data_IF_029215101758
#
_entry.id   IF_029215101758
#
_cell.length_a   1.000
_cell.length_b   1.000
_cell.length_c   1.000
_cell.angle_alpha   90.00
_cell.angle_beta   90.00
_cell.angle_gamma   90.00
#
_symmetry.space_group_name_H-M   'P 1'
#
loop_
_entity.id
_entity.type
_entity.pdbx_description
1 polymer ?
#
# COMPACT_ATOMS: atom_id res chain seq x y z
N UNK A 1 7.19 -31.54 -2.51
CA UNK A 1 6.61 -30.58 -2.67
C UNK A 1 7.73 -29.70 -2.28
N UNK A 2 8.84 -28.80 -2.85
CA UNK A 2 10.40 -28.07 -2.51
C UNK A 2 9.27 -27.08 -1.83
N UNK A 3 10.04 -26.85 -0.46
CA UNK A 3 9.27 -25.48 0.23
C UNK A 3 10.09 -24.19 -0.31
N UNK A 4 8.63 -23.66 -0.50
CA UNK A 4 9.37 -22.12 -1.38
C UNK A 4 10.26 -21.16 -0.05
N UNK A 5 11.29 -20.81 -0.05
CA UNK A 5 11.84 -20.07 0.72
C UNK A 5 11.73 -18.45 0.18
N UNK A 6 12.31 -17.48 0.66
CA UNK A 6 12.53 -16.19 0.63
C UNK A 6 13.80 -16.04 -0.45
N UNK A 7 13.66 -14.89 -1.10
CA UNK A 7 15.41 -14.83 -2.27
C UNK A 7 16.00 -14.63 -1.18
N UNK A 8 16.16 -14.57 -0.10
CA UNK A 8 17.59 -14.02 0.55
C UNK A 8 17.59 -15.04 1.82
N UNK A 9 16.52 -15.78 1.71
CA UNK A 9 16.67 -17.26 2.49
C UNK A 9 17.54 -18.34 2.30
N UNK A 10 18.91 -18.69 2.96
CA UNK A 10 19.57 -19.89 2.51
C UNK A 10 19.15 -20.77 2.15
N UNK A 11 18.79 -22.28 1.39
CA UNK A 11 17.95 -22.87 1.77
C UNK A 11 18.45 -23.98 2.96
N UNK A 12 20.18 -23.82 2.92
CA UNK A 12 20.45 -24.62 4.11
C UNK A 12 20.09 -24.40 5.55
N UNK A 13 19.80 -23.31 5.62
CA UNK A 13 18.94 -22.89 7.20
C UNK A 13 17.77 -23.23 7.16
N UNK A 14 16.81 -23.58 6.19
CA UNK A 14 15.74 -24.34 6.27
C UNK A 14 15.98 -26.01 6.16
N UNK A 15 16.51 -26.36 5.95
CA UNK A 15 17.26 -27.52 5.79
C UNK A 15 17.72 -28.05 7.02
N UNK A 16 18.59 -27.05 7.83
CA UNK A 16 19.34 -27.32 9.13
C UNK A 16 17.73 -27.30 9.99
N UNK A 17 16.90 -26.24 9.87
CA UNK A 17 16.27 -26.24 11.25
C UNK A 17 15.05 -27.32 11.20
N UNK A 18 15.00 -27.70 9.76
CA UNK A 18 13.72 -29.27 9.84
C UNK A 18 14.66 -30.21 10.46
N UNK A 19 16.11 -30.46 10.41
CA UNK A 19 16.89 -31.32 10.80
C UNK A 19 16.80 -30.98 12.23
N UNK A 20 16.71 -30.11 12.88
CA UNK A 20 16.85 -30.12 14.34
C UNK A 20 14.98 -30.28 14.58
N UNK A 21 14.27 -29.67 14.16
CA UNK A 21 12.95 -30.43 14.10
C UNK A 21 12.42 -31.71 14.21
N UNK A 22 13.37 -32.31 12.93
CA UNK A 22 13.40 -34.16 12.83
C UNK A 22 13.62 -34.86 14.40
N UNK A 23 15.02 -34.29 15.01
CA UNK A 23 15.60 -34.82 15.84
C UNK A 23 14.64 -34.60 17.58
N UNK A 24 13.74 -33.49 17.53
CA UNK A 24 12.50 -33.71 18.48
C UNK A 24 12.87 -32.65 19.99
N UNK A 25 14.26 -32.20 19.77
CA UNK A 25 15.20 -31.56 20.56
C UNK A 25 14.41 -29.85 20.51
N UNK A 26 13.55 -29.51 21.32
CA UNK A 26 12.72 -28.23 21.37
C UNK A 26 13.80 -27.13 21.79
N UNK A 27 14.62 -27.63 22.74
CA UNK A 27 15.34 -26.53 23.34
C UNK A 27 16.68 -26.30 22.58
N UNK A 28 16.99 -27.57 21.78
CA UNK A 28 18.10 -27.24 21.04
C UNK A 28 18.10 -26.39 19.56
N UNK A 29 16.23 -26.45 19.28
CA UNK A 29 15.50 -25.45 18.41
C UNK A 29 15.87 -24.43 18.71
N UNK A 30 15.30 -24.24 20.01
CA UNK A 30 15.22 -22.42 20.45
C UNK A 30 16.02 -21.81 20.60
N UNK A 31 17.38 -22.55 20.75
CA UNK A 31 18.32 -21.94 21.16
C UNK A 31 19.04 -21.42 19.84
N UNK A 32 19.10 -22.52 19.15
CA UNK A 32 20.09 -22.39 17.79
C UNK A 32 19.18 -21.14 16.76
N UNK A 33 17.57 -20.87 17.43
CA UNK A 33 16.86 -20.08 16.71
C UNK A 33 17.16 -18.46 17.17
N UNK A 34 17.29 -18.40 18.47
CA UNK A 34 18.00 -17.38 19.24
C UNK A 34 19.23 -16.73 19.33
N UNK A 35 19.97 -18.10 18.78
CA UNK A 35 21.50 -17.52 18.88
C UNK A 35 21.51 -16.02 17.54
N UNK A 36 22.24 -15.10 17.95
CA UNK A 36 22.85 -14.19 16.99
C UNK A 36 23.96 -14.78 16.10
N UNK A 37 23.89 -15.81 14.91
CA UNK A 37 24.97 -16.22 14.35
C UNK A 37 24.18 -15.21 13.01
N UNK A 38 25.23 -14.06 13.01
CA UNK A 38 24.83 -13.10 11.99
C UNK A 38 23.20 -12.57 11.73
N UNK A 39 23.43 -11.13 10.68
CA UNK A 39 22.24 -10.41 11.15
C UNK A 39 21.20 -10.60 9.69
N UNK A 40 20.58 -12.86 10.12
CA UNK A 40 20.38 -13.47 8.54
C UNK A 40 18.84 -13.44 9.49
N UNK A 41 18.18 -12.52 8.75
CA UNK A 41 16.44 -12.74 9.67
C UNK A 41 16.47 -13.96 9.03
N UNK A 42 15.54 -15.22 9.57
CA UNK A 42 14.96 -16.44 9.58
C UNK A 42 13.78 -16.20 8.25
N UNK A 43 13.91 -16.87 7.27
CA UNK A 43 12.51 -16.44 6.39
C UNK A 43 11.50 -17.03 6.21
N UNK A 44 10.79 -17.06 5.17
CA UNK A 44 9.53 -17.75 5.31
C UNK A 44 9.19 -19.37 4.51
N UNK A 45 10.59 -20.18 4.88
CA UNK A 45 10.52 -21.25 4.95
C UNK A 45 10.58 -21.76 5.81
N UNK A 46 12.00 -21.32 7.18
CA UNK A 46 11.38 -21.42 8.50
C UNK A 46 10.20 -20.58 9.36
N UNK A 47 9.82 -20.06 8.97
CA UNK A 47 8.68 -19.69 9.65
C UNK A 47 7.44 -20.79 9.08
N UNK A 48 7.74 -21.07 7.85
CA UNK A 48 6.87 -21.88 7.35
C UNK A 48 7.28 -23.50 8.30
N UNK A 49 8.29 -24.05 8.47
CA UNK A 49 8.55 -25.00 8.92
C UNK A 49 7.80 -24.79 10.22
N UNK A 50 8.09 -23.79 11.22
CA UNK A 50 7.83 -23.37 12.20
C UNK A 50 6.07 -23.67 13.08
N UNK A 51 5.50 -22.80 11.79
CA UNK A 51 3.78 -23.09 11.72
C UNK A 51 3.65 -24.37 11.51
N UNK A 52 4.30 -25.50 10.51
CA UNK A 52 3.81 -26.81 10.56
C UNK A 52 4.08 -27.90 11.19
N UNK A 53 4.48 -27.15 12.89
CA UNK A 53 4.96 -27.89 14.25
C UNK A 53 3.68 -28.48 14.82
N UNK A 54 3.62 -29.47 15.15
CA UNK A 54 2.37 -30.08 16.20
C UNK A 54 2.30 -29.07 17.19
N UNK A 55 1.14 -28.75 17.84
CA UNK A 55 0.80 -27.61 18.59
C UNK A 55 0.95 -28.14 20.20
N UNK A 56 1.31 -28.74 20.34
CA UNK A 56 2.45 -29.31 21.64
C UNK A 56 3.72 -28.07 22.14
N UNK A 57 4.40 -28.89 20.15
CA UNK A 57 6.14 -28.17 20.24
C UNK A 57 5.37 -27.02 19.93
N UNK A 58 5.02 -26.07 19.24
CA UNK A 58 4.32 -24.86 18.91
C UNK A 58 4.23 -24.22 20.41
N UNK A 59 3.52 -24.56 21.28
CA UNK A 59 3.33 -23.94 22.57
C UNK A 59 4.67 -23.97 23.75
N UNK A 60 5.33 -24.93 23.59
CA UNK A 60 6.22 -25.21 23.92
C UNK A 60 7.67 -24.01 23.27
N UNK A 61 8.19 -24.29 22.56
CA UNK A 61 8.37 -22.94 21.54
C UNK A 61 8.32 -21.55 21.97
N UNK A 62 6.80 -21.60 22.13
CA UNK A 62 6.09 -20.17 22.18
C UNK A 62 6.98 -19.61 23.57
N UNK A 63 6.42 -20.66 24.66
CA UNK A 63 6.81 -20.29 25.85
C UNK A 63 8.01 -19.75 26.00
N UNK A 64 9.18 -20.09 25.38
CA UNK A 64 10.57 -20.32 25.38
C UNK A 64 10.73 -18.70 24.81
N UNK A 65 10.19 -18.26 23.85
CA UNK A 65 10.51 -17.12 23.41
C UNK A 65 10.00 -15.85 23.50
N UNK A 66 8.58 -16.10 24.68
CA UNK A 66 7.65 -15.60 25.29
C UNK A 66 9.07 -14.87 26.56
N UNK A 67 10.10 -16.26 26.98
CA UNK A 67 10.70 -15.73 28.18
C UNK A 67 12.20 -14.92 27.90
N UNK A 68 12.80 -15.74 26.88
CA UNK A 68 13.69 -15.07 25.97
C UNK A 68 13.30 -13.11 25.63
N UNK A 69 11.85 -12.93 25.32
CA UNK A 69 12.05 -11.84 24.98
C UNK A 69 11.56 -10.67 26.26
N UNK A 70 11.52 -11.45 27.46
CA UNK A 70 10.70 -10.64 28.88
C UNK A 70 12.38 -10.11 29.19
N UNK A 71 13.14 -11.73 29.29
CA UNK A 71 14.62 -11.22 30.37
C UNK A 71 15.69 -11.28 29.53
N UNK A 72 15.62 -10.88 28.08
CA UNK A 72 16.64 -10.24 27.38
C UNK A 72 16.98 -9.01 27.03
N UNK A 73 18.36 -8.81 27.99
CA UNK A 73 19.33 -7.44 28.03
C UNK A 73 19.77 -7.47 26.99
N UNK A 74 19.73 -8.24 25.86
CA UNK A 74 20.51 -7.71 24.77
C UNK A 74 19.63 -6.88 24.03
N UNK A 75 20.05 -6.01 22.85
CA UNK A 75 20.00 -4.93 22.17
C UNK A 75 18.87 -5.28 21.50
N UNK A 76 18.00 -4.39 21.02
CA UNK A 76 16.76 -4.63 19.96
C UNK A 76 16.65 -5.58 18.99
N UNK A 77 17.99 -5.87 18.84
CA UNK A 77 17.74 -7.04 17.59
C UNK A 77 17.25 -8.24 17.96
N UNK A 78 17.81 -8.90 19.01
CA UNK A 78 17.68 -10.06 19.89
C UNK A 78 16.15 -10.37 20.29
N UNK A 79 15.61 -8.98 20.76
CA UNK A 79 14.50 -8.96 20.91
C UNK A 79 13.69 -9.13 20.35
N UNK A 80 13.98 -8.02 19.29
CA UNK A 80 13.10 -8.00 17.71
C UNK A 80 13.12 -9.94 17.12
N UNK A 81 13.99 -10.16 17.37
CA UNK A 81 13.88 -11.66 16.37
C UNK A 81 13.15 -12.48 17.24
N UNK A 82 13.44 -12.38 18.84
CA UNK A 82 12.15 -13.32 19.67
C UNK A 82 11.06 -12.98 19.27
N UNK A 83 10.51 -11.81 19.14
CA UNK A 83 9.13 -11.47 18.61
C UNK A 83 8.87 -12.26 17.86
N UNK A 84 9.29 -12.68 16.51
CA UNK A 84 9.40 -12.92 15.20
C UNK A 84 9.12 -14.55 15.28
N UNK A 85 10.28 -14.72 16.33
CA UNK A 85 9.72 -16.30 16.30
C UNK A 85 8.38 -16.53 17.26
N UNK A 86 8.03 -15.98 17.90
CA UNK A 86 6.76 -15.89 18.89
C UNK A 86 5.70 -15.80 17.81
N UNK A 87 5.91 -14.77 16.69
CA UNK A 87 5.06 -14.63 16.03
C UNK A 87 4.48 -15.85 15.12
N UNK A 88 5.47 -16.68 14.96
CA UNK A 88 5.69 -17.61 14.29
C UNK A 88 5.03 -18.87 14.43
N UNK A 89 5.28 -19.47 15.76
CA UNK A 89 4.66 -20.71 16.65
C UNK A 89 3.35 -19.97 17.08
N UNK A 90 3.10 -18.99 16.84
CA UNK A 90 1.75 -18.59 18.35
C UNK A 90 0.24 -18.81 17.37
N UNK A 91 0.22 -18.94 15.97
CA UNK A 91 -1.11 -19.59 15.28
C UNK A 91 -1.93 -20.45 15.81
N UNK A 92 -2.88 -19.08 16.22
CA UNK A 92 -4.24 -20.24 16.88
C UNK A 92 -4.59 -19.60 18.51
N UNK A 93 -3.57 -19.40 18.74
CA UNK A 93 -3.29 -19.38 20.42
C UNK A 93 -2.41 -18.06 21.14
N UNK A 94 -2.70 -17.21 20.23
CA UNK A 94 -1.81 -15.83 20.57
C UNK A 94 -1.76 -15.31 21.64
N UNK A 95 -1.62 -14.72 23.16
CA UNK A 95 -1.85 -13.63 23.78
C UNK A 95 -1.80 -12.60 23.85
N UNK A 96 -2.94 -11.43 24.41
CA UNK A 96 -2.73 -10.31 24.30
C UNK A 96 -1.49 -9.47 24.58
N UNK A 97 -1.15 -9.86 25.50
CA UNK A 97 0.46 -9.36 25.62
C UNK A 97 1.45 -9.72 24.21
N UNK A 98 1.48 -10.52 23.94
CA UNK A 98 1.95 -11.17 22.94
C UNK A 98 1.69 -9.80 21.65
N UNK A 99 0.57 -9.76 21.45
CA UNK A 99 -0.31 -9.06 20.21
C UNK A 99 0.31 -7.59 20.53
N UNK A 100 0.00 -6.90 21.74
CA UNK A 100 0.74 -6.27 22.24
C UNK A 100 1.80 -5.58 21.37
N UNK A 101 2.89 -6.61 21.64
CA UNK A 101 4.37 -6.37 21.51
C UNK A 101 4.23 -5.97 19.73
N UNK A 102 4.01 -7.38 19.22
CA UNK A 102 4.18 -7.23 17.76
C UNK A 102 3.05 -6.01 17.19
N UNK A 103 2.32 -5.44 17.95
CA UNK A 103 1.76 -4.13 17.08
C UNK A 103 2.79 -2.59 17.68
N UNK A 104 3.20 -2.88 18.85
CA UNK A 104 4.08 -2.03 19.46
C UNK A 104 6.01 -1.95 17.77
N UNK A 105 5.88 -3.59 17.54
CA UNK A 105 7.16 -3.77 16.92
C UNK A 105 6.73 -2.99 15.12
N UNK A 106 5.64 -3.28 14.85
CA UNK A 106 5.14 -2.88 13.79
C UNK A 106 5.09 -1.15 13.55
N UNK A 107 4.31 -0.63 14.35
CA UNK A 107 4.05 0.83 14.27
C UNK A 107 5.42 1.73 14.78
N UNK A 108 6.55 1.07 15.25
CA UNK A 108 7.91 1.49 15.14
C UNK A 108 8.68 1.43 13.83
N UNK A 109 8.07 0.57 13.09
CA UNK A 109 8.48 0.14 12.24
C UNK A 109 8.23 1.24 11.04
N UNK A 110 6.96 0.98 11.30
CA UNK A 110 5.99 2.07 9.96
C UNK A 110 6.61 3.46 10.17
N UNK A 111 6.77 3.95 11.49
CA UNK A 111 7.38 5.34 11.88
C UNK A 111 8.59 5.85 11.42
N UNK A 112 9.77 4.53 11.29
CA UNK A 112 10.81 4.92 10.31
C UNK A 112 10.99 4.60 9.20
N UNK A 113 10.33 3.46 8.33
CA UNK A 113 10.30 3.29 7.45
C UNK A 113 9.43 3.73 6.58
N UNK A 114 9.53 4.22 4.76
CA UNK A 114 8.67 3.83 3.80
C UNK A 114 8.08 2.32 3.36
N UNK A 115 9.24 1.58 3.55
CA UNK A 115 9.18 0.40 2.91
C UNK A 115 9.86 -1.03 3.68
N UNK A 116 9.67 -1.75 3.37
CA UNK A 116 10.79 -3.05 3.78
C UNK A 116 11.20 -3.79 2.78
N UNK A 117 12.32 -4.04 2.53
CA UNK A 117 12.91 -4.70 1.45
C UNK A 117 12.77 -6.09 1.88
N UNK A 118 13.70 -6.95 2.46
CA UNK A 118 13.95 -8.61 2.98
C UNK A 118 13.90 -8.81 4.64
N UNK A 119 13.27 -7.98 5.36
CA UNK A 119 12.97 -8.65 6.48
C UNK A 119 11.44 -8.67 6.66
N UNK A 120 11.50 -10.21 7.14
CA UNK A 120 10.25 -10.89 7.57
C UNK A 120 9.91 -10.87 8.74
N UNK A 121 10.33 -9.69 9.52
CA UNK A 121 9.26 -9.01 10.33
C UNK A 121 7.87 -8.77 10.48
N UNK A 122 8.46 -8.36 9.15
CA UNK A 122 6.70 -7.27 8.95
C UNK A 122 5.70 -8.46 8.48
N UNK A 123 5.97 -9.11 7.57
CA UNK A 123 4.73 -10.34 7.42
C UNK A 123 4.30 -11.22 8.22
N UNK A 124 5.13 -11.95 9.04
CA UNK A 124 5.26 -12.90 10.10
C UNK A 124 4.35 -12.16 11.30
N UNK A 125 4.92 -11.45 12.10
CA UNK A 125 3.89 -9.94 12.84
C UNK A 125 2.30 -9.69 12.34
N UNK A 126 2.76 -9.02 11.25
CA UNK A 126 1.15 -9.08 10.60
C UNK A 126 0.15 -10.12 10.35
N UNK A 127 0.80 -10.95 9.86
CA UNK A 127 -0.13 -12.48 9.85
C UNK A 127 -0.80 -12.87 11.33
N UNK A 128 -0.11 -12.95 12.47
CA UNK A 128 -0.43 -13.53 13.50
C UNK A 128 -1.20 -12.52 14.29
N UNK A 129 -1.12 -11.19 13.80
CA UNK A 129 -2.17 -10.21 14.36
C UNK A 129 -3.36 -10.44 14.06
N UNK A 130 -3.45 -10.42 12.37
CA UNK A 130 -4.26 -10.45 11.71
C UNK A 130 -5.22 -12.10 12.25
N UNK A 131 -4.35 -12.86 12.38
CA UNK A 131 -5.32 -14.33 13.09
C UNK A 131 -5.71 -14.39 14.71
N UNK A 132 -5.24 -13.16 15.61
CA UNK A 132 -5.69 -12.98 16.80
C UNK A 132 -7.16 -11.87 16.34
N UNK A 133 -7.47 -12.05 15.26
CA UNK A 133 -8.09 -11.08 14.92
C UNK A 133 -8.33 -9.66 15.36
N UNK A 134 -7.09 -9.00 15.40
CA UNK A 134 -6.76 -8.09 15.62
C UNK A 134 -7.03 -7.22 13.94
N UNK A 135 -6.85 -5.78 14.28
CA UNK A 135 -6.92 -4.82 12.66
C UNK A 135 -5.25 -4.46 13.22
N UNK A 136 -4.68 -4.34 12.06
CA UNK A 136 -3.63 -3.27 12.11
C UNK A 136 -3.77 -1.89 12.13
N UNK A 137 -3.01 -1.22 12.65
CA UNK A 137 -2.74 0.47 12.35
C UNK A 137 -3.00 0.90 10.51
N UNK A 138 -3.05 1.82 10.33
CA UNK A 138 -3.21 2.55 9.53
C UNK A 138 -1.96 2.73 8.48
N UNK A 139 -0.84 3.25 9.35
CA UNK A 139 0.67 2.76 8.74
C UNK A 139 1.16 2.06 8.43
N UNK A 140 0.84 1.06 9.14
CA UNK A 140 1.25 -0.34 9.31
C UNK A 140 0.93 -0.68 8.09
N UNK A 141 -0.21 -0.48 7.28
CA UNK A 141 -1.31 -1.10 6.37
C UNK A 141 -0.47 -0.65 5.03
N UNK A 142 -0.05 0.99 5.14
CA UNK A 142 0.48 1.31 4.61
C UNK A 142 2.27 1.02 3.72
N UNK A 143 3.07 0.90 5.22
CA UNK A 143 3.90 -0.26 5.12
C UNK A 143 4.33 -1.82 4.52
N UNK A 144 3.19 -2.16 5.04
CA UNK A 144 3.10 -3.53 4.19
C UNK A 144 2.41 -3.40 2.63
N UNK A 145 1.62 -2.65 2.07
CA UNK A 145 1.03 -2.56 1.08
C UNK A 145 2.62 -1.94 -0.21
N UNK A 146 3.40 -0.89 0.60
CA UNK A 146 4.39 -0.32 0.05
C UNK A 146 5.59 -1.22 -0.14
N UNK A 147 6.06 -2.36 0.94
CA UNK A 147 6.67 -3.23 1.25
C UNK A 147 6.42 -4.32 -0.18
N UNK A 148 4.97 -4.85 -0.55
CA UNK A 148 4.70 -5.42 -1.43
C UNK A 148 5.10 -4.99 -2.97
N UNK A 149 4.91 -3.98 -2.94
CA UNK A 149 5.11 -2.98 -4.33
C UNK A 149 6.68 -2.63 -4.86
N UNK A 150 7.23 -2.66 -3.69
CA UNK A 150 8.19 -2.84 -4.10
C UNK A 150 9.71 -3.96 -3.47
N UNK A 151 9.28 -4.85 -3.20
CA UNK A 151 10.01 -6.31 -3.07
C UNK A 151 9.67 -7.28 -3.62
N UNK A 152 11.09 -8.29 -3.70
CA UNK A 152 10.89 -9.54 -4.78
C UNK A 152 10.23 -10.30 -3.34
N UNK A 153 9.25 -10.24 -2.80
CA UNK A 153 8.45 -10.98 -1.47
C UNK A 153 7.88 -12.64 -2.18
N UNK A 154 7.58 -13.54 -1.78
CA UNK A 154 7.46 -14.47 -2.29
C UNK A 154 5.63 -14.37 -2.30
N UNK A 155 4.30 -14.65 -3.48
CA UNK A 155 3.39 -14.52 -3.28
C UNK A 155 2.26 -15.42 -2.07
N UNK A 156 3.12 -16.33 -1.76
CA UNK A 156 2.65 -17.11 -0.64
C UNK A 156 3.12 -16.91 0.73
N UNK A 157 3.80 -15.99 0.82
CA UNK A 157 4.05 -14.56 1.88
C UNK A 157 3.19 -14.01 2.06
N UNK A 158 3.11 -13.00 1.28
CA UNK A 158 2.22 -11.40 0.97
C UNK A 158 0.75 -11.98 1.14
N UNK A 159 0.28 -12.68 0.05
CA UNK A 159 -0.81 -12.91 0.14
C UNK A 159 -2.00 -13.14 1.25
N UNK A 160 -1.55 -14.10 1.69
CA UNK A 160 -2.36 -14.18 2.79
C UNK A 160 -2.30 -13.21 4.11
N UNK A 161 -1.21 -12.19 4.10
CA UNK A 161 -1.87 -10.60 4.78
C UNK A 161 -2.36 -9.84 4.23
N UNK A 162 -2.20 -9.64 2.84
CA UNK A 162 -2.59 -8.25 1.81
C UNK A 162 -3.92 -8.68 1.48
N UNK A 163 -4.93 -10.07 1.69
CA UNK A 163 -6.05 -9.72 1.01
C UNK A 163 -6.72 -10.05 2.25
N UNK A 164 -6.46 -9.41 3.55
CA UNK A 164 -7.05 -9.91 4.85
C UNK A 164 -7.03 -7.96 5.26
N UNK A 165 -6.21 -7.13 4.59
CA UNK A 165 -6.57 -5.52 4.99
C UNK A 165 -7.21 -5.01 4.64
N UNK A 166 -8.20 -4.62 5.50
CA UNK A 166 -9.61 -4.09 5.00
C UNK A 166 -9.59 -2.49 4.76
N UNK A 167 -8.33 -1.80 5.90
CA UNK A 167 -8.46 -0.50 5.64
C UNK A 167 -6.89 -0.11 5.94
N UNK A 168 -7.18 1.77 5.85
CA UNK A 168 -7.64 2.32 5.17
C UNK A 168 -7.75 2.33 4.09
N UNK A 169 -8.40 2.61 2.74
CA UNK A 169 -8.94 2.65 1.81
C UNK A 169 -7.46 2.79 0.65
N UNK A 170 -7.26 4.30 1.30
CA UNK A 170 -5.89 4.59 0.79
C UNK A 170 -4.92 4.41 1.74
N UNK A 171 -3.41 4.35 1.36
CA UNK A 171 -2.59 4.80 2.79
C UNK A 171 -2.01 6.19 2.82
N UNK A 172 -2.25 6.22 4.35
CA UNK A 172 -1.87 7.58 4.97
C UNK A 172 -0.32 7.93 4.42
N UNK A 173 0.00 9.29 4.31
CA UNK A 173 1.50 10.11 4.19
C UNK A 173 1.46 11.07 3.13
N UNK A 174 0.51 10.74 1.90
CA UNK A 174 0.00 11.80 1.07
C UNK A 174 -1.05 12.61 1.70
N UNK A 175 -0.90 14.26 1.42
CA UNK A 175 -1.59 15.25 2.32
C UNK A 175 -2.81 15.28 1.82
N UNK A 176 -2.78 14.85 0.67
CA UNK A 176 -4.19 14.44 -0.52
C UNK A 176 -4.90 13.33 -0.12
N UNK A 177 -4.78 12.14 0.23
CA UNK A 177 -5.15 10.83 0.66
C UNK A 177 -5.48 11.03 2.44
N UNK A 178 -4.20 11.64 3.31
CA UNK A 178 -5.01 12.34 4.25
C UNK A 178 -6.06 12.84 4.28
N UNK A 179 -6.67 13.74 3.53
CA UNK A 179 -7.65 14.91 3.46
C UNK A 179 -8.73 13.80 3.44
N UNK A 180 -8.61 13.02 2.21
CA UNK A 180 -9.89 11.65 1.90
C UNK A 180 -9.77 11.52 3.16
N UNK A 181 -8.97 10.49 3.91
CA UNK A 181 -9.28 9.42 5.10
C UNK A 181 -9.78 10.24 6.16
N UNK A 182 -9.55 11.40 6.40
CA UNK A 182 -9.98 11.93 7.23
C UNK A 182 -11.61 12.59 6.86
N UNK A 183 -11.92 12.39 5.82
CA UNK A 183 -13.63 13.69 5.08
C UNK A 183 -14.29 12.12 5.22
N UNK A 184 -13.83 11.01 4.99
CA UNK A 184 -14.53 10.05 4.61
C UNK A 184 -15.69 9.49 5.56
N UNK A 185 -15.75 9.08 6.95
CA UNK A 185 -16.26 9.27 7.77
C UNK A 185 -17.21 9.88 8.42
N UNK A 186 -17.06 10.81 7.60
CA UNK A 186 -18.35 12.09 7.47
C UNK A 186 -19.08 11.82 6.12
N UNK A 187 -18.55 11.31 5.07
CA UNK A 187 -19.11 11.78 3.79
C UNK A 187 -19.67 10.41 3.55
N UNK A 188 -19.46 9.43 4.31
CA UNK A 188 -20.34 7.83 4.23
C UNK A 188 -20.07 6.80 3.26
N UNK A 189 -20.83 6.11 3.26
CA UNK A 189 -20.53 4.34 2.42
C UNK A 189 -20.52 5.12 0.88
N UNK A 190 -21.31 5.57 0.26
CA UNK A 190 -20.91 6.31 -1.20
C UNK A 190 -19.69 6.28 -1.91
N UNK A 191 -19.42 7.39 -0.67
CA UNK A 191 -18.24 8.28 -1.01
C UNK A 191 -16.78 7.05 -0.82
N UNK A 192 -17.27 6.41 0.20
CA UNK A 192 -16.04 5.23 0.28
C UNK A 192 -15.62 4.45 -0.88
N UNK A 193 -17.28 3.85 -1.52
CA UNK A 193 -17.20 2.92 -2.60
C UNK A 193 -16.43 3.41 -3.99
N UNK A 194 -17.05 4.87 -4.17
CA UNK A 194 -16.39 5.41 -5.23
C UNK A 194 -15.15 6.03 -5.33
N UNK A 195 -13.82 5.89 -3.69
CA UNK A 195 -12.82 5.87 -3.39
C UNK A 195 -12.02 5.02 -3.79
N UNK A 196 -13.19 3.39 -3.28
CA UNK A 196 -12.37 1.92 -3.84
C UNK A 196 -12.29 1.67 -4.80
N UNK A 197 -13.54 2.55 -6.05
CA UNK A 197 -13.44 1.92 -7.61
C UNK A 197 -12.13 2.74 -7.93
N UNK A 198 -12.26 4.30 -7.48
CA UNK A 198 -11.07 4.91 -8.08
C UNK A 198 -9.93 3.88 -7.67
N UNK A 199 -9.31 3.65 -6.92
CA UNK A 199 -8.08 2.94 -6.53
C UNK A 199 -8.07 1.71 -8.07
N UNK A 200 -8.75 1.44 -8.66
CA UNK A 200 -9.17 0.46 -9.77
C UNK A 200 -8.96 0.76 -11.11
N UNK A 201 -8.76 2.15 -11.12
CA UNK A 201 -8.54 2.94 -12.53
C UNK A 201 -7.60 2.50 -13.09
N UNK A 202 -8.11 2.41 -14.29
CA UNK A 202 -6.89 1.84 -15.81
C UNK A 202 -5.86 2.73 -15.67
N UNK A 203 -4.18 2.29 -15.38
CA UNK A 203 -3.05 3.14 -16.28
C UNK A 203 -3.12 3.44 -17.31
N UNK A 204 -3.72 4.47 -18.51
CA UNK A 204 -4.05 4.41 -19.87
C UNK A 204 -5.35 5.09 -20.31
N UNK A 205 -5.68 4.13 -21.46
CA UNK A 205 -7.11 4.71 -22.41
C UNK A 205 -8.18 4.19 -21.74
N UNK A 206 -9.34 4.88 -21.90
CA UNK A 206 -10.47 4.77 -21.44
C UNK A 206 -11.11 3.67 -21.43
N UNK A 207 -11.49 3.28 -20.15
CA UNK A 207 -12.19 2.16 -20.54
C UNK A 207 -13.52 1.69 -19.72
N UNK A 208 -14.90 2.10 -20.85
CA UNK A 208 -15.90 2.53 -20.64
C UNK A 208 -16.72 1.51 -19.75
N UNK A 209 -16.32 0.55 -19.54
CA UNK A 209 -16.80 -0.17 -17.98
C UNK A 209 -16.67 0.71 -17.00
N UNK A 210 -15.16 0.97 -16.91
CA UNK A 210 -15.27 1.76 -15.91
C UNK A 210 -15.78 3.13 -15.48
N UNK A 211 -15.53 3.45 -16.74
CA UNK A 211 -16.44 5.04 -16.68
C UNK A 211 -17.87 4.73 -16.18
N UNK A 212 -18.47 4.01 -17.10
CA UNK A 212 -20.24 3.81 -16.91
C UNK A 212 -20.10 3.28 -15.49
N UNK A 213 -19.38 2.63 -14.54
CA UNK A 213 -19.66 1.92 -13.12
C UNK A 213 -19.30 3.73 -12.17
N UNK A 214 -18.12 4.61 -12.30
CA UNK A 214 -17.85 5.51 -11.84
C UNK A 214 -18.69 6.25 -12.02
N UNK A 215 -19.55 6.45 -12.90
CA UNK A 215 -20.73 7.37 -12.84
C UNK A 215 -22.30 6.74 -12.11
N UNK A 216 -22.37 5.55 -12.19
CA UNK A 216 -23.20 4.92 -11.59
C UNK A 216 -23.23 5.43 -10.00
N UNK A 217 -21.77 4.84 -9.26
CA UNK A 217 -21.38 5.01 -7.96
C UNK A 217 -21.39 6.96 -7.91
N UNK A 218 -21.36 7.73 -8.37
CA UNK A 218 -21.32 9.31 -8.46
C UNK A 218 -22.80 9.55 -8.90
N UNK A 219 -23.77 9.28 -9.37
CA UNK A 219 -25.12 9.66 -9.44
C UNK A 219 -25.63 10.11 -8.49
N UNK A 220 -25.88 8.62 -6.99
CA UNK A 220 -26.79 9.39 -6.01
C UNK A 220 -26.22 10.68 -4.96
N UNK A 221 -25.02 10.88 -5.36
CA UNK A 221 -24.17 11.74 -4.44
C UNK A 221 -24.35 13.15 -4.98
N UNK A 222 -24.64 12.77 -6.68
CA UNK A 222 -25.18 14.32 -7.19
C UNK A 222 -23.90 14.94 -7.92
N UNK A 223 -23.84 15.24 -9.09
CA UNK A 223 -22.15 15.35 -9.68
C UNK A 223 -21.93 17.07 -9.37
N UNK A 224 -22.51 17.91 -8.32
CA UNK A 224 -22.06 18.85 -7.76
C UNK A 224 -21.39 18.98 -6.16
N UNK A 225 -22.06 17.83 -5.63
CA UNK A 225 -21.27 17.17 -4.44
C UNK A 225 -20.08 16.91 -4.73
N UNK A 226 -20.28 16.22 -5.62
CA UNK A 226 -18.72 15.21 -6.59
C UNK A 226 -17.93 16.35 -6.60
N UNK A 227 -18.31 16.78 -7.16
CA UNK A 227 -16.95 17.82 -7.82
C UNK A 227 -16.38 18.88 -6.82
N UNK A 228 -17.87 19.57 -5.70
CA UNK A 228 -16.95 20.46 -4.79
C UNK A 228 -16.49 19.21 -3.78
N UNK A 229 -16.61 18.30 -3.51
CA UNK A 229 -15.54 17.89 -2.43
C UNK A 229 -14.38 17.29 -3.57
N UNK A 230 -14.19 16.96 -4.57
CA UNK A 230 -13.06 16.02 -4.84
C UNK A 230 -11.81 17.34 -5.64
N UNK A 231 -12.92 18.57 -5.99
CA UNK A 231 -11.57 19.59 -6.73
C UNK A 231 -10.59 19.34 -5.41
N UNK A 232 -10.88 19.65 -4.22
CA UNK A 232 -10.33 20.52 -3.34
C UNK A 232 -8.61 18.77 -3.39
N UNK A 233 -9.47 18.08 -2.87
CA UNK A 233 -8.43 16.97 -2.77
C UNK A 233 -7.65 16.87 -4.25
N UNK A 234 -8.21 16.78 -5.49
CA UNK A 234 -7.29 16.92 -6.78
C UNK A 234 -5.98 18.22 -6.42
N UNK A 235 -6.85 19.42 -6.17
CA UNK A 235 -5.63 20.80 -5.97
C UNK A 235 -4.56 20.45 -5.01
N UNK A 236 -4.62 20.09 -3.54
CA UNK A 236 -3.89 19.16 -2.60
C UNK A 236 -2.78 18.59 -3.20
N UNK A 237 -3.60 17.39 -4.21
CA UNK A 237 -2.25 16.44 -4.88
C UNK A 237 -1.79 17.01 -5.74
N UNK A 238 -2.16 18.56 -6.62
CA UNK A 238 -1.36 18.98 -7.00
C UNK A 238 -0.24 19.51 -6.31
N UNK A 239 -0.02 19.68 -5.15
CA UNK A 239 1.31 20.23 -4.31
C UNK A 239 1.76 19.13 -4.31
N UNK A 240 2.44 18.13 -4.62
CA UNK A 240 3.08 16.82 -4.33
C UNK A 240 2.57 15.76 -3.62
N UNK A 241 3.47 14.68 -3.72
CA UNK A 241 3.14 13.14 -2.74
C UNK A 241 4.21 13.48 -1.32
N UNK A 242 4.13 12.39 -0.66
CA UNK A 242 4.15 12.63 0.68
C UNK A 242 5.64 12.29 0.83
N UNK A 243 6.27 11.57 -0.23
CA UNK A 243 7.74 11.24 0.34
C UNK A 243 8.57 12.48 0.15
N UNK A 244 10.07 12.38 0.31
CA UNK A 244 10.69 13.24 0.23
C UNK A 244 11.22 13.95 -1.10
N UNK A 245 11.20 12.66 -1.95
CA UNK A 245 11.22 13.56 -3.42
C UNK A 245 10.02 13.83 -3.90
N UNK A 246 9.07 13.95 -3.31
CA UNK A 246 7.60 14.94 -3.65
C UNK A 246 7.08 14.24 -4.40
N UNK A 247 7.49 12.67 -4.59
CA UNK A 247 6.37 11.70 -5.30
C UNK A 247 5.56 10.76 -4.64
N UNK A 248 4.25 10.55 -5.28
CA UNK A 248 3.33 9.59 -4.53
C UNK A 248 3.28 8.79 -3.47
N UNK A 249 2.46 7.77 -3.19
CA UNK A 249 2.47 6.57 -3.02
C UNK A 249 1.93 5.78 -4.02
N UNK A 250 3.17 4.60 -4.29
CA UNK A 250 2.18 3.67 -5.50
C UNK A 250 1.61 3.20 -5.54
N UNK A 251 1.14 3.20 -4.08
CA UNK A 251 -0.50 2.37 -3.81
C UNK A 251 -1.43 3.16 -3.71
N UNK A 252 -1.35 4.56 -3.70
CA UNK A 252 -2.36 5.45 -4.09
C UNK A 252 -2.44 6.14 -5.36
N UNK A 253 -1.65 6.14 -6.20
CA UNK A 253 -1.60 6.78 -7.34
C UNK A 253 -3.02 6.15 -8.46
N UNK A 254 -3.13 5.16 -8.47
CA UNK A 254 -4.13 4.69 -9.40
C UNK A 254 -5.84 5.40 -8.92
N UNK A 255 -5.82 5.74 -7.49
CA UNK A 255 -7.08 6.68 -6.96
C UNK A 255 -6.74 7.99 -7.53
N UNK A 256 -5.90 8.26 -7.65
CA UNK A 256 -5.68 10.18 -8.29
C UNK A 256 -6.06 9.62 -9.07
N UNK A 257 -5.29 9.02 -10.41
CA UNK A 257 -5.80 8.63 -11.14
C UNK A 257 -7.59 8.49 -12.36
N UNK A 258 -8.23 8.16 -11.43
CA UNK A 258 -9.31 7.89 -10.71
C UNK A 258 -10.05 8.71 -11.04
N UNK A 259 -9.75 9.31 -9.52
CA UNK A 259 -10.43 10.72 -9.76
C UNK A 259 -10.31 12.26 -10.61
N UNK A 260 -9.32 12.38 -11.12
CA UNK A 260 -9.21 12.73 -12.15
C UNK A 260 -9.53 12.44 -13.43
N UNK A 261 -9.86 11.52 -13.68
CA UNK A 261 -10.86 11.03 -14.53
C UNK A 261 -12.39 10.84 -14.71
N UNK A 262 -12.61 11.09 -13.04
CA UNK A 262 -13.83 11.29 -12.96
C UNK A 262 -14.73 12.43 -13.42
N UNK A 263 -13.71 13.18 -12.68
CA UNK A 263 -13.77 14.67 -12.48
C UNK A 263 -14.42 15.19 -14.63
N UNK A 264 -13.82 14.75 -14.91
CA UNK A 264 -13.93 14.72 -16.94
C UNK A 264 -14.61 13.91 -17.24
N UNK A 265 -15.68 13.22 -16.49
CA UNK A 265 -17.09 12.28 -16.94
C UNK A 265 -18.54 13.40 -16.43
N UNK A 266 -18.06 14.14 -15.88
CA UNK A 266 -18.78 14.83 -14.65
C UNK A 266 -19.24 16.12 -15.61
N UNK A 267 -20.41 16.84 -15.79
CA UNK A 267 -20.89 18.24 -16.53
C UNK A 267 -20.04 19.05 -16.27
N UNK A 268 -19.36 19.43 -17.13
CA UNK A 268 -18.19 20.66 -17.56
C UNK A 268 -18.49 21.63 -16.19
N UNK A 269 -17.65 22.18 -15.77
CA UNK A 269 -17.40 23.23 -14.33
C UNK A 269 -15.50 23.71 -14.17
N UNK A 270 -15.66 25.04 -14.06
CA UNK A 270 -14.51 25.58 -14.10
C UNK A 270 -13.48 25.13 -13.10
N UNK A 271 -14.15 24.91 -11.67
CA UNK A 271 -13.21 24.45 -10.83
C UNK A 271 -12.59 23.01 -11.47
N UNK A 272 -13.67 22.07 -11.33
CA UNK A 272 -12.86 20.78 -12.21
C UNK A 272 -11.54 20.93 -13.49
N UNK A 273 -11.53 21.84 -13.65
CA UNK A 273 -10.73 22.77 -15.02
C UNK A 273 -9.55 23.19 -14.24
N UNK A 274 -10.08 23.81 -13.08
CA UNK A 274 -8.64 24.33 -12.70
C UNK A 274 -8.10 23.06 -11.64
N UNK A 275 -8.70 22.56 -10.74
CA UNK A 275 -7.88 21.47 -10.63
C UNK A 275 -7.13 20.37 -11.26
N UNK A 276 -7.73 19.91 -12.69
CA UNK A 276 -6.83 19.44 -13.65
C UNK A 276 -5.92 20.05 -14.15
N UNK A 277 -6.08 21.51 -14.02
CA UNK A 277 -5.07 22.23 -14.41
C UNK A 277 -3.73 22.12 -13.59
N UNK A 278 -3.97 22.31 -12.40
CA UNK A 278 -3.27 22.47 -11.52
C UNK A 278 -2.50 20.82 -11.60
N UNK A 279 -2.58 19.61 -11.67
CA UNK A 279 -2.34 18.26 -11.82
C UNK A 279 -1.25 18.65 -12.86
N UNK A 280 -1.77 19.46 -13.85
CA UNK A 280 -0.41 19.45 -15.53
C UNK A 280 0.79 20.42 -15.30
N UNK A 281 0.76 21.67 -14.34
CA UNK A 281 1.10 22.80 -14.29
C UNK A 281 2.49 22.36 -13.10
N UNK A 282 1.47 21.46 -12.07
CA UNK A 282 3.01 21.34 -10.84
C UNK A 282 2.89 19.70 -10.74
N UNK A 283 3.06 19.03 -12.06
CA UNK A 283 3.47 17.55 -11.31
C UNK A 283 4.32 17.32 -10.90
N UNK A 284 3.80 16.16 -9.63
CA UNK A 284 5.20 15.93 -9.21
C UNK A 284 6.12 15.17 -9.85
N UNK A 285 7.18 14.78 -9.55
CA UNK A 285 8.05 14.39 -10.01
C UNK A 285 7.82 12.82 -10.52
N UNK A 286 7.66 12.44 -11.69
CA UNK A 286 8.15 11.52 -12.36
C UNK A 286 6.60 10.38 -12.05
N UNK A 287 5.27 11.04 -12.64
CA UNK A 287 4.16 10.30 -12.91
C UNK A 287 3.44 10.88 -13.92
N UNK A 288 2.93 9.45 -14.95
CA UNK A 288 1.97 8.98 -15.12
C UNK A 288 0.37 9.51 -15.40
N UNK A 289 0.20 10.78 -13.72
CA UNK A 289 -0.92 10.95 -13.66
C UNK A 289 -1.09 12.69 -14.63
N UNK A 290 0.32 13.02 -14.87
CA UNK A 290 0.04 14.34 -15.71
C UNK A 290 -0.49 14.11 -17.36
N UNK A 291 -0.03 12.91 -17.89
CA UNK A 291 -0.77 12.70 -19.15
C UNK A 291 -2.08 11.84 -18.77
N UNK A 292 -2.80 11.86 -17.64
CA UNK A 292 -3.99 11.58 -16.98
C UNK A 292 -4.95 13.09 -17.35
N UNK A 293 -4.37 13.70 -16.64
CA UNK A 293 -5.30 15.24 -16.44
C UNK A 293 -5.00 16.02 -17.97
N UNK A 294 -4.24 15.70 -18.61
CA UNK A 294 -4.00 16.49 -20.08
C UNK A 294 -5.18 15.82 -20.87
N UNK A 295 -5.35 14.50 -20.88
CA UNK A 295 -6.50 13.56 -21.37
C UNK A 295 -8.08 13.64 -20.72
N UNK A 296 -8.13 14.35 -19.57
CA UNK A 296 -9.26 14.31 -19.03
C UNK A 296 -9.62 15.87 -19.31
N UNK A 297 -8.68 16.87 -19.20
CA UNK A 297 -8.97 18.47 -19.76
C UNK A 297 -9.53 17.90 -21.43
N UNK A 298 -8.94 16.94 -22.49
CA UNK A 298 -9.15 17.04 -23.81
C UNK A 298 -10.46 16.67 -23.59
N UNK A 299 -10.71 15.34 -22.90
CA UNK A 299 -12.25 15.37 -22.69
C UNK A 299 -13.44 16.07 -22.44
N UNK A 300 -13.15 17.14 -21.31
CA UNK A 300 -14.09 18.10 -21.48
C UNK A 300 -14.91 18.71 -22.74
N UNK A 301 -16.24 18.97 -22.88
CA UNK A 301 -16.43 19.94 -23.87
C UNK A 301 -15.64 21.22 -23.99
N UNK A 302 -15.57 21.80 -25.33
CA UNK A 302 -14.62 21.98 -26.00
C UNK A 302 -13.63 23.42 -25.73
N UNK A 303 -15.21 24.25 -25.25
CA UNK A 303 -14.33 25.87 -25.12
C UNK A 303 -14.32 25.73 -23.68
N UNK A 304 -14.43 25.85 -22.70
CA UNK A 304 -13.62 25.80 -21.54
C UNK A 304 -12.63 25.39 -21.36
N UNK A 305 -12.48 24.04 -21.72
CA UNK A 305 -10.94 22.88 -20.95
C UNK A 305 -9.73 23.73 -22.18
N UNK A 306 -10.65 23.86 -23.47
CA UNK A 306 -9.68 24.96 -24.47
C UNK A 306 -8.39 25.83 -24.14
N UNK A 307 -9.19 26.77 -23.52
CA UNK A 307 -8.93 27.80 -22.54
C UNK A 307 -7.45 27.61 -21.76
N UNK A 308 -7.70 26.69 -21.13
CA UNK A 308 -7.05 26.14 -19.84
C UNK A 308 -5.60 25.11 -20.26
N UNK A 309 -6.69 24.45 -21.62
CA UNK A 309 -5.07 23.70 -22.16
C UNK A 309 -4.15 24.89 -22.78
N UNK A 310 -4.65 26.09 -24.00
CA UNK A 310 -3.87 27.05 -23.98
C UNK A 310 -3.03 27.58 -23.05
N UNK A 311 -3.79 27.66 -21.93
CA UNK A 311 -2.41 28.55 -20.77
C UNK A 311 -1.23 27.48 -20.55
N UNK A 312 -1.86 26.71 -19.91
CA UNK A 312 -0.77 25.32 -19.76
C UNK A 312 0.17 24.63 -21.31
N UNK A 313 0.17 25.21 -22.79
CA UNK A 313 0.80 25.29 -23.44
C UNK A 313 1.63 26.11 -23.30
N UNK A 314 1.60 27.27 -22.69
CA UNK A 314 2.21 28.28 -22.50
C UNK A 314 3.47 28.49 -21.18
N UNK A 315 3.19 27.49 -20.56
CA UNK A 315 3.80 27.35 -19.12
C UNK A 315 4.47 26.23 -18.69
N UNK A 316 3.99 24.82 -19.33
CA UNK A 316 4.62 23.63 -18.69
C UNK A 316 5.46 23.56 -20.13
N UNK A 317 6.70 23.52 -19.59
CA UNK A 317 8.44 23.32 -19.91
C UNK A 317 8.72 21.92 -20.41
N UNK A 318 8.02 20.67 -19.92
CA UNK A 318 8.39 19.48 -19.90
C UNK A 318 7.83 18.82 -20.92
N UNK A 319 8.81 18.83 -21.97
CA UNK A 319 8.62 18.01 -23.83
C UNK A 319 7.72 17.44 -24.22
N UNK A 320 7.60 16.22 -23.26
CA UNK A 320 6.65 15.05 -23.71
C UNK A 320 5.12 15.49 -23.24
N UNK A 321 4.87 16.36 -22.12
CA UNK A 321 3.30 17.04 -21.55
C UNK A 321 3.11 17.88 -22.44
N UNK A 322 4.17 18.92 -22.78
CA UNK A 322 3.68 19.89 -23.80
C UNK A 322 3.28 19.39 -25.08
N UNK A 323 4.17 18.56 -25.57
CA UNK A 323 3.47 17.82 -26.82
C UNK A 323 2.07 16.77 -26.72
N UNK A 324 1.74 16.10 -25.40
CA UNK A 324 0.48 15.85 -24.91
C UNK A 324 -0.66 17.10 -25.07
N UNK A 325 0.06 18.34 -24.52
CA UNK A 325 -0.89 19.20 -24.67
C UNK A 325 -1.60 20.17 -26.51
N UNK A 326 -0.53 19.84 -27.01
CA UNK A 326 -0.51 20.24 -28.20
C UNK A 326 -1.22 19.74 -29.22
N UNK A 327 -1.03 18.10 -28.88
CA UNK A 327 -2.13 16.68 -29.25
C UNK A 327 -3.81 17.00 -28.99
N UNK A 328 -3.89 17.58 -27.88
CA UNK A 328 -4.76 18.16 -27.26
C UNK A 328 -5.88 19.04 -27.90
N UNK A 329 -4.84 20.13 -28.03
CA UNK A 329 -5.12 21.35 -28.64
C UNK A 329 -5.30 21.08 -30.49
N UNK A 330 -5.13 20.38 -30.70
CA UNK A 330 -4.99 20.11 -32.11
C UNK A 330 -6.82 19.62 -32.74
N UNK A 331 -6.93 20.27 -33.27
CA UNK A 331 -8.45 20.45 -34.15
C UNK A 331 -8.82 18.34 -34.42
N UNK A 332 -9.63 18.36 -33.85
CA UNK A 332 -10.56 16.53 -34.60
C UNK A 332 -10.24 16.93 -35.53
N UNK A 333 -9.69 16.14 -36.12
CA UNK A 333 -9.99 15.74 -37.82
C UNK A 333 -10.93 14.22 -37.56
N UNK A 334 -12.06 15.51 -38.21
CA UNK A 334 -13.18 14.74 -38.52
C UNK A 334 -12.80 13.31 -39.58
N UNK A 335 -12.88 12.25 -38.89
CA UNK A 335 -12.90 10.98 -39.62
C UNK A 335 -14.38 10.96 -39.66
N UNK A 336 -14.64 11.21 -40.41
CA UNK A 336 -16.57 11.10 -40.77
C UNK A 336 -16.80 9.47 -41.12
#
# INVERSE_FOLDING_TARGET
MEPTTSPWEPRERVEYVQGLVGKGDLAVLSRALLLPEGDRDDGFGVTTVLRGLPFAARLELARSFAEHVSTTRAGAGGRRRGLVLLAAVSYGFADGSWCDAWEALLRDRASRLWACGTEDDLWTCGHALLDAGRRLDGEVVALLRRSALEGSWPQECVEPVLGRLHGPVLNPGDRWADRVLAELPALGEPWHALVEHALHAPMGRSHRNWDSLALALADPLGPGQVRDTMAPWIELAAEGGGRDDGAYDAYNLPALVGLARLLSLLPPHPDSIRALGALVERPPLRTSLTGTAVRALARIPHDLARTELQRLSACVRHKVTHRQICEALAPEQRVS
#
